data_IF_615206686528
#
_entry.id   IF_615206686528
#
_cell.length_a   1.000
_cell.length_b   1.000
_cell.length_c   1.000
_cell.angle_alpha   90.00
_cell.angle_beta   90.00
_cell.angle_gamma   90.00
#
_symmetry.space_group_name_H-M   'P 1'
#
loop_
_entity.id
_entity.type
_entity.pdbx_description
1 polymer ?
#
# COMPACT_ATOMS: atom_id res chain seq x y z
N UNK A 1 -11.72 -5.56 -28.90
CA UNK A 1 -11.59 -4.66 -27.31
C UNK A 1 -11.11 -6.26 -26.31
N UNK A 2 -9.90 -6.08 -25.91
CA UNK A 2 -9.29 -7.54 -25.21
C UNK A 2 -10.34 -6.96 -24.02
N UNK A 3 -10.71 -7.44 -23.28
CA UNK A 3 -11.22 -7.34 -22.05
C UNK A 3 -10.87 -8.72 -21.16
N UNK A 4 -10.34 -8.48 -19.91
CA UNK A 4 -9.52 -9.58 -18.99
C UNK A 4 -10.31 -9.32 -18.16
N UNK A 5 -10.63 -10.21 -17.43
CA UNK A 5 -11.55 -10.57 -15.93
C UNK A 5 -10.97 -11.44 -14.87
N UNK A 6 -10.69 -10.86 -13.88
CA UNK A 6 -10.16 -11.80 -12.95
C UNK A 6 -11.20 -11.85 -11.44
N UNK A 7 -11.49 -12.48 -11.11
CA UNK A 7 -11.96 -12.64 -9.65
C UNK A 7 -10.96 -12.77 -8.62
N UNK A 8 -10.56 -11.94 -7.45
CA UNK A 8 -9.62 -12.19 -6.54
C UNK A 8 -10.20 -12.30 -5.48
N UNK A 9 -9.76 -13.19 -4.68
CA UNK A 9 -10.04 -13.36 -3.52
C UNK A 9 -9.24 -12.93 -2.60
N UNK A 10 -9.78 -12.05 -1.44
CA UNK A 10 -9.00 -11.19 -0.35
C UNK A 10 -8.55 -11.69 0.64
N UNK A 11 -7.63 -12.49 1.19
CA UNK A 11 -7.55 -13.01 2.33
C UNK A 11 -6.88 -11.93 2.87
N UNK A 12 -6.99 -12.08 4.77
CA UNK A 12 -6.24 -11.50 5.54
C UNK A 12 -4.44 -11.56 5.16
N UNK A 13 -3.64 -12.12 4.87
CA UNK A 13 -2.54 -12.43 5.30
C UNK A 13 -1.98 -11.48 4.05
N UNK A 14 -2.28 -12.00 2.39
CA UNK A 14 -2.78 -11.07 1.43
C UNK A 14 -2.48 -9.29 1.52
N UNK A 15 -3.84 -9.25 2.11
CA UNK A 15 -3.67 -7.28 2.85
C UNK A 15 -2.82 -7.09 3.88
N UNK A 16 -2.20 -7.97 4.59
CA UNK A 16 -1.26 -7.40 5.87
C UNK A 16 0.11 -7.28 4.52
N UNK A 17 -0.05 -8.73 3.83
CA UNK A 17 1.76 -8.37 2.38
C UNK A 17 1.78 -6.92 1.75
N UNK A 18 0.35 -6.74 1.41
CA UNK A 18 0.64 -5.98 0.50
C UNK A 18 0.83 -4.63 1.47
N UNK A 19 -0.10 -4.38 2.32
CA UNK A 19 0.36 -3.15 3.50
C UNK A 19 1.49 -3.02 3.21
N UNK A 20 2.41 -4.22 3.89
CA UNK A 20 3.89 -4.03 4.91
C UNK A 20 4.61 -3.77 3.43
N UNK A 21 4.54 -4.53 2.59
CA UNK A 21 5.27 -3.96 1.03
C UNK A 21 5.24 -2.57 0.75
N UNK A 22 3.79 -1.98 0.25
CA UNK A 22 3.68 -1.09 -0.02
C UNK A 22 4.37 0.38 0.97
N UNK A 23 4.44 0.11 2.45
CA UNK A 23 4.73 0.95 3.59
C UNK A 23 6.32 0.52 3.47
N UNK A 24 7.03 -0.16 3.25
CA UNK A 24 8.53 -0.64 2.81
C UNK A 24 9.01 -0.23 1.51
N UNK A 25 8.13 0.32 0.45
CA UNK A 25 8.40 0.71 -0.30
C UNK A 25 8.77 2.37 -0.82
N UNK A 26 7.56 2.43 0.35
CA UNK A 26 7.03 3.93 0.60
C UNK A 26 8.23 4.76 1.44
N UNK A 27 9.04 3.59 2.24
CA UNK A 27 9.56 4.33 3.54
C UNK A 27 11.18 3.92 3.24
N UNK A 28 11.37 3.02 2.75
CA UNK A 28 12.80 1.98 2.30
C UNK A 28 13.37 1.65 3.62
N UNK A 29 13.19 0.32 3.52
CA UNK A 29 14.14 -0.41 4.71
C UNK A 29 15.75 0.34 5.42
N UNK A 30 15.75 1.38 4.34
CA UNK A 30 17.10 2.10 5.21
C UNK A 30 16.62 3.72 5.94
N UNK A 31 15.81 3.89 5.51
CA UNK A 31 14.94 5.14 6.74
C UNK A 31 14.20 4.51 8.16
N UNK A 32 14.03 2.96 8.16
CA UNK A 32 13.48 2.30 8.98
C UNK A 32 14.84 2.05 9.89
N UNK A 33 15.38 1.56 9.22
CA UNK A 33 16.99 1.21 10.27
C UNK A 33 17.40 2.93 10.80
N UNK A 34 17.69 3.95 9.90
CA UNK A 34 17.98 4.95 10.76
C UNK A 34 17.08 5.34 11.54
N UNK A 35 16.06 5.30 11.52
CA UNK A 35 14.90 5.90 12.43
C UNK A 35 14.83 5.25 13.59
N UNK A 36 15.05 4.23 13.27
CA UNK A 36 14.89 2.85 14.08
C UNK A 36 16.54 3.20 15.51
N UNK A 37 17.70 3.69 14.71
CA UNK A 37 19.17 3.91 15.53
C UNK A 37 18.66 5.53 15.82
N UNK A 38 17.77 5.93 15.22
CA UNK A 38 18.08 7.64 15.70
C UNK A 38 17.24 7.46 16.79
N UNK A 39 16.03 6.39 17.36
CA UNK A 39 15.05 6.58 18.19
C UNK A 39 15.75 5.71 19.60
N UNK A 40 16.86 5.38 19.62
CA UNK A 40 18.07 4.60 20.77
C UNK A 40 18.72 5.67 21.00
N UNK A 41 19.39 5.98 20.15
CA UNK A 41 20.91 6.93 20.39
C UNK A 41 20.58 7.95 20.71
N UNK A 42 19.25 9.11 20.14
CA UNK A 42 18.83 10.23 20.62
C UNK A 42 18.49 10.21 21.93
N UNK A 43 17.58 9.30 22.69
CA UNK A 43 17.59 9.81 24.32
C UNK A 43 18.98 8.82 25.01
N UNK A 44 20.12 8.00 24.51
CA UNK A 44 20.99 8.00 25.42
C UNK A 44 21.89 8.99 25.29
N UNK A 45 22.09 9.79 24.22
CA UNK A 45 22.56 11.00 24.20
C UNK A 45 22.38 11.96 24.77
N UNK A 46 21.00 11.98 25.03
CA UNK A 46 20.10 13.17 25.84
C UNK A 46 20.54 12.75 27.36
N UNK A 47 20.61 11.53 27.78
CA UNK A 47 20.75 11.56 29.32
C UNK A 47 22.24 11.70 30.02
N UNK A 48 23.11 11.36 28.82
CA UNK A 48 24.64 11.60 28.87
C UNK A 48 25.10 12.73 28.78
N UNK A 49 24.97 13.80 28.01
CA UNK A 49 25.04 15.07 28.15
C UNK A 49 24.37 15.88 28.24
N UNK A 50 23.05 15.93 28.95
CA UNK A 50 22.38 16.08 29.71
C UNK A 50 21.99 17.69 29.15
N UNK A 51 21.92 17.50 28.02
CA UNK A 51 21.44 18.88 26.88
C UNK A 51 20.04 19.02 26.71
N UNK A 52 19.49 20.02 27.27
CA UNK A 52 18.06 20.35 27.08
C UNK A 52 17.70 20.41 25.49
N UNK A 53 18.41 20.87 24.70
CA UNK A 53 17.88 21.03 23.40
C UNK A 53 18.25 19.67 22.65
N UNK A 54 18.91 18.64 23.08
CA UNK A 54 19.01 17.82 22.54
C UNK A 54 17.75 16.87 22.86
N UNK A 55 17.13 16.57 23.71
CA UNK A 55 16.28 16.58 24.52
C UNK A 55 14.78 16.74 23.79
N UNK A 56 14.57 17.97 23.58
CA UNK A 56 13.87 18.75 22.77
C UNK A 56 13.80 17.79 21.12
N UNK A 57 15.06 17.68 20.52
CA UNK A 57 15.42 16.86 19.02
C UNK A 57 14.51 15.38 19.09
N UNK A 58 14.73 14.36 20.68
CA UNK A 58 14.46 12.72 20.92
C UNK A 58 13.07 13.49 21.35
N UNK A 59 12.17 14.31 21.46
CA UNK A 59 11.09 14.37 22.15
C UNK A 59 10.12 14.40 20.72
N UNK A 60 10.96 15.56 19.59
CA UNK A 60 9.91 15.47 18.30
C UNK A 60 9.77 14.43 17.41
N UNK A 61 10.94 13.86 17.31
CA UNK A 61 11.73 12.28 16.69
C UNK A 61 10.54 11.71 17.29
N UNK A 62 10.25 11.22 18.61
CA UNK A 62 9.09 10.34 19.08
C UNK A 62 8.01 10.45 18.66
N UNK A 63 7.37 11.95 18.88
CA UNK A 63 6.33 12.11 18.22
C UNK A 63 5.80 12.66 16.78
N UNK A 64 6.88 12.42 15.82
CA UNK A 64 6.96 12.12 14.45
C UNK A 64 6.36 10.62 14.22
N UNK A 65 7.59 10.26 14.73
CA UNK A 65 7.24 8.35 14.91
C UNK A 65 5.58 7.82 15.26
N UNK A 66 5.27 8.47 16.64
CA UNK A 66 4.38 8.14 17.16
C UNK A 66 2.95 8.53 16.55
N UNK A 67 2.93 9.74 15.71
CA UNK A 67 1.48 10.60 14.88
C UNK A 67 1.47 9.11 13.06
N UNK A 68 3.03 9.01 12.79
CA UNK A 68 3.07 7.45 11.60
C UNK A 68 2.32 6.58 12.22
N UNK A 69 2.85 5.81 13.18
CA UNK A 69 2.42 4.17 13.82
C UNK A 69 0.88 4.23 13.97
N UNK A 70 0.15 5.86 14.31
CA UNK A 70 -1.63 6.05 14.43
C UNK A 70 -1.99 6.00 13.33
N UNK A 71 -1.89 6.54 12.07
CA UNK A 71 -1.71 6.68 10.55
C UNK A 71 -2.11 5.04 10.60
N UNK A 72 -0.74 4.08 10.46
CA UNK A 72 -0.83 3.09 10.34
C UNK A 72 -1.76 1.84 10.70
N UNK A 73 -2.13 2.02 12.39
CA UNK A 73 -3.25 1.76 12.77
C UNK A 73 -4.73 2.13 12.36
N UNK A 74 -4.68 3.34 12.37
CA UNK A 74 -6.14 3.83 11.54
C UNK A 74 -6.43 2.68 10.01
N UNK A 75 -5.48 2.82 9.35
CA UNK A 75 -4.92 2.33 7.85
C UNK A 75 -5.53 0.79 7.85
N UNK A 76 -4.68 -0.22 8.65
CA UNK A 76 -5.24 -1.21 8.87
C UNK A 76 -6.20 -1.97 9.83
N UNK A 77 -6.74 -0.79 10.87
CA UNK A 77 -8.10 -1.28 11.10
C UNK A 77 -9.31 -1.02 10.11
N UNK A 78 -9.12 0.20 9.36
CA UNK A 78 -10.06 0.38 8.03
C UNK A 78 -9.92 -0.88 7.05
N UNK A 79 -8.53 -1.08 6.93
CA UNK A 79 -8.97 -2.43 5.87
C UNK A 79 -9.24 -3.34 6.25
N UNK A 80 -9.05 -3.80 7.65
CA UNK A 80 -9.85 -4.90 8.38
C UNK A 80 -11.06 -4.89 8.33
N UNK A 81 -11.66 -3.48 8.87
CA UNK A 81 -13.50 -3.63 8.86
C UNK A 81 -13.59 -3.60 7.66
N UNK A 82 -13.30 -3.00 6.64
CA UNK A 82 -13.69 -3.17 5.16
C UNK A 82 -13.95 -4.30 4.85
N UNK A 83 -12.97 -5.80 4.96
CA UNK A 83 -12.57 -7.04 5.13
C UNK A 83 -13.87 -7.86 5.59
N UNK A 84 -14.11 -7.30 7.39
CA UNK A 84 -15.09 -7.91 7.86
C UNK A 84 -16.63 -7.34 7.60
N UNK A 85 -16.71 -6.48 6.71
CA UNK A 85 -18.09 -6.24 6.03
C UNK A 85 -18.00 -6.96 4.92
N UNK A 86 -17.24 -7.30 3.94
CA UNK A 86 -17.71 -8.24 3.13
C UNK A 86 -17.63 -9.45 3.25
N UNK A 87 -19.56 -9.82 2.99
CA UNK A 87 -20.16 -11.22 3.52
C UNK A 87 -19.09 -12.25 2.44
N UNK A 88 -18.81 -11.92 1.17
CA UNK A 88 -17.91 -12.80 0.73
C UNK A 88 -16.41 -11.95 0.54
N UNK A 89 -15.27 -12.26 0.46
CA UNK A 89 -14.04 -11.34 0.58
C UNK A 89 -13.96 -11.80 -1.21
N UNK A 90 -14.09 -11.52 -2.43
CA UNK A 90 -14.03 -11.78 -3.30
C UNK A 90 -14.46 -10.18 -3.85
N UNK A 91 -14.01 -9.44 -5.04
CA UNK A 91 -14.04 -8.73 -5.94
C UNK A 91 -13.50 -8.96 -7.02
N UNK A 92 -14.76 -8.65 -8.27
CA UNK A 92 -13.98 -8.77 -9.44
C UNK A 92 -13.33 -7.71 -10.36
N UNK A 93 -12.53 -8.01 -10.66
CA UNK A 93 -11.47 -6.68 -11.40
C UNK A 93 -11.63 -7.14 -12.86
N UNK A 94 -12.29 -6.07 -13.82
CA UNK A 94 -12.11 -5.83 -15.38
C UNK A 94 -10.76 -5.34 -15.54
N UNK A 95 -10.13 -5.79 -16.73
CA UNK A 95 -9.71 -4.88 -17.34
C UNK A 95 -9.58 -4.51 -18.79
N UNK A 96 -9.55 -3.45 -18.59
CA UNK A 96 -10.01 -3.06 -20.46
C UNK A 96 -9.00 -2.15 -20.60
N UNK A 97 -8.92 -1.82 -21.94
CA UNK A 97 -7.58 -1.13 -22.60
C UNK A 97 -7.77 0.48 -22.06
N UNK A 98 -8.95 0.98 -21.92
CA UNK A 98 -9.56 2.60 -21.49
C UNK A 98 -9.57 2.53 -19.73
N UNK A 99 -10.20 2.00 -19.05
CA UNK A 99 -10.15 1.52 -17.90
C UNK A 99 -10.18 0.15 -17.10
N UNK A 100 -9.84 0.44 -15.85
CA UNK A 100 -10.22 -0.63 -14.90
C UNK A 100 -11.08 -0.38 -14.11
N UNK A 101 -12.25 -1.45 -14.09
CA UNK A 101 -13.36 -1.54 -12.88
C UNK A 101 -13.05 -2.62 -11.85
N UNK A 102 -13.65 -2.32 -11.01
CA UNK A 102 -13.71 -3.63 -9.40
C UNK A 102 -14.96 -3.12 -8.91
N UNK A 103 -15.23 -4.17 -9.34
CA UNK A 103 -16.76 -5.13 -8.58
C UNK A 103 -16.59 -5.69 -7.29
N UNK A 104 -17.54 -5.37 -5.96
CA UNK A 104 -17.26 -6.00 -4.70
C UNK A 104 -18.45 -6.12 -4.64
N UNK A 105 -18.67 -6.31 -3.84
CA UNK A 105 -20.28 -6.58 -2.59
C UNK A 105 -20.30 -5.36 -1.85
N UNK A 106 -19.39 -3.99 -1.62
CA UNK A 106 -19.46 -3.34 -1.20
C UNK A 106 -19.64 -1.76 -2.30
N UNK A 107 -19.48 -2.30 -3.78
CA UNK A 107 -19.92 -1.23 -4.26
C UNK A 107 -19.19 -1.59 -6.06
N UNK A 108 -19.02 -0.92 -7.18
CA UNK A 108 -18.30 -0.98 -8.26
C UNK A 108 -17.40 0.68 -8.63
N UNK A 109 -16.63 0.29 -8.94
CA UNK A 109 -15.31 1.52 -9.08
C UNK A 109 -14.93 1.56 -10.52
N UNK A 110 -15.06 2.01 -11.21
CA UNK A 110 -14.49 2.31 -12.97
C UNK A 110 -13.16 3.48 -12.24
N UNK A 111 -12.05 3.46 -12.79
CA UNK A 111 -10.43 4.36 -12.78
C UNK A 111 -9.99 4.02 -14.35
N UNK A 112 -9.92 5.46 -14.92
CA UNK A 112 -8.93 5.21 -15.84
C UNK A 112 -7.83 5.71 -15.78
N UNK A 113 -7.18 4.47 -16.84
CA UNK A 113 -5.66 4.57 -16.81
C UNK A 113 -4.82 5.45 -16.16
N UNK A 114 -4.85 6.65 -17.04
CA UNK A 114 -4.75 8.14 -16.37
C UNK A 114 -4.49 8.79 -14.92
N UNK A 115 -5.71 7.61 -13.83
CA UNK A 115 -5.91 7.95 -12.70
C UNK A 115 -4.72 7.45 -11.80
N UNK A 116 -4.40 6.37 -12.38
CA UNK A 116 -2.94 5.43 -11.85
C UNK A 116 -1.84 6.18 -11.88
N UNK A 117 -1.16 6.38 -10.95
CA UNK A 117 0.04 7.28 -11.02
C UNK A 117 1.33 6.37 -10.98
N UNK A 118 1.04 5.24 -10.23
CA UNK A 118 2.11 4.66 -10.43
C UNK A 118 1.74 2.64 -10.18
N UNK A 119 2.99 1.65 -10.50
CA UNK A 119 2.61 0.35 -10.26
C UNK A 119 3.56 -0.51 -9.64
N UNK A 120 3.16 -0.86 -8.33
CA UNK A 120 4.18 -1.36 -7.56
C UNK A 120 4.24 -3.05 -7.81
N UNK A 121 5.42 -3.46 -8.64
CA UNK A 121 5.07 -5.07 -8.80
C UNK A 121 6.13 -5.82 -7.61
N UNK A 122 5.17 -6.58 -6.82
CA UNK A 122 5.80 -7.89 -5.94
C UNK A 122 5.60 -9.32 -6.66
N UNK A 123 6.51 -9.99 -5.83
CA UNK A 123 6.53 -11.36 -6.15
C UNK A 123 5.20 -11.58 -6.10
N UNK A 124 4.53 -11.21 -4.94
CA UNK A 124 3.00 -11.91 -4.31
C UNK A 124 1.92 -11.31 -4.89
N UNK A 125 2.08 -9.98 -4.93
CA UNK A 125 0.79 -9.23 -5.12
C UNK A 125 1.46 -7.57 -5.99
N UNK A 126 0.61 -7.28 -7.23
CA UNK A 126 0.62 -6.01 -7.89
C UNK A 126 0.10 -4.95 -7.20
N UNK A 127 0.51 -3.87 -7.07
CA UNK A 127 -0.39 -2.50 -6.60
C UNK A 127 -0.62 -1.70 -7.28
N UNK A 128 -1.82 -1.13 -7.84
CA UNK A 128 -1.76 -0.09 -8.68
C UNK A 128 -2.19 1.18 -7.97
N UNK A 129 -1.77 2.25 -8.02
CA UNK A 129 -1.63 3.19 -6.89
C UNK A 129 -2.17 4.42 -8.03
N UNK A 130 -3.46 4.92 -6.99
CA UNK A 130 -4.48 5.82 -7.95
C UNK A 130 -4.54 7.50 -6.63
N UNK A 131 -5.14 8.31 -7.11
CA UNK A 131 -5.26 9.66 -6.03
C UNK A 131 -4.11 9.50 -5.07
N UNK A 132 -2.52 9.16 -5.33
CA UNK A 132 -1.88 9.41 -4.26
C UNK A 132 -2.15 8.59 -3.15
N UNK A 133 -3.06 7.76 -3.14
CA UNK A 133 -3.05 7.35 -1.71
C UNK A 133 -3.89 6.20 -1.49
N UNK A 134 -4.83 5.91 -2.53
CA UNK A 134 -5.39 4.87 -2.57
C UNK A 134 -4.86 3.82 -3.99
N UNK A 135 -5.20 2.67 -3.55
CA UNK A 135 -4.16 1.16 -4.38
C UNK A 135 -5.64 -0.15 -4.50
N UNK A 136 -5.08 -0.76 -5.13
CA UNK A 136 -6.07 -1.66 -6.04
C UNK A 136 -4.97 -3.16 -5.98
N UNK A 137 -5.13 -4.01 -4.72
CA UNK A 137 -4.46 -4.82 -4.46
C UNK A 137 -4.89 -5.99 -5.61
N UNK A 138 -4.17 -6.80 -6.23
CA UNK A 138 -4.34 -7.73 -7.13
C UNK A 138 -3.16 -8.67 -6.61
N UNK A 139 -3.70 -10.27 -6.35
CA UNK A 139 -2.39 -11.29 -6.20
C UNK A 139 -2.20 -11.85 -8.01
N UNK A 140 -0.96 -11.81 -7.24
CA UNK A 140 0.05 -12.29 -8.60
C UNK A 140 -0.52 -14.04 -9.12
N UNK A 141 -1.27 -14.73 -7.91
CA UNK A 141 -1.46 -15.69 -7.95
C UNK A 141 -3.16 -16.25 -8.73
N UNK A 142 -3.38 -14.50 -9.03
CA UNK A 142 -4.64 -14.65 -9.78
C UNK A 142 -4.62 -14.40 -11.43
N UNK A 143 -3.25 -13.48 -11.25
CA UNK A 143 -3.03 -13.19 -12.77
C UNK A 143 -2.56 -13.86 -13.55
N UNK A 144 -2.93 -14.19 -14.51
CA UNK A 144 -2.28 -15.01 -16.07
C UNK A 144 -0.91 -14.18 -16.59
N UNK A 145 -0.06 -14.55 -17.00
CA UNK A 145 1.02 -13.85 -17.62
C UNK A 145 0.85 -13.11 -18.35
N UNK A 146 -0.19 -13.20 -19.78
CA UNK A 146 -0.84 -12.36 -20.65
C UNK A 146 -1.48 -11.25 -19.68
N UNK A 147 -2.19 -11.20 -18.61
CA UNK A 147 -2.58 -10.72 -17.73
C UNK A 147 -1.93 -9.39 -17.67
N UNK A 148 -0.57 -9.58 -16.75
CA UNK A 148 0.28 -8.91 -16.49
C UNK A 148 0.96 -8.18 -17.32
N UNK A 149 1.78 -8.50 -18.29
CA UNK A 149 1.74 -7.75 -19.48
C UNK A 149 0.45 -6.98 -20.41
N UNK A 150 -0.47 -7.66 -20.38
CA UNK A 150 -1.53 -6.32 -20.73
C UNK A 150 -1.65 -4.88 -19.77
N UNK A 151 -1.76 -4.95 -17.97
CA UNK A 151 -1.68 -4.14 -17.61
C UNK A 151 -0.31 -3.28 -17.71
N UNK A 152 0.54 -3.80 -18.20
CA UNK A 152 1.88 -2.72 -18.36
C UNK A 152 1.62 -2.28 -19.14
N UNK A 153 1.43 -2.81 -20.59
CA UNK A 153 1.12 -2.32 -22.06
C UNK A 153 0.03 -0.89 -21.78
N UNK A 154 -1.06 -1.03 -20.88
CA UNK A 154 -2.36 -0.20 -20.59
C UNK A 154 -1.38 0.94 -20.46
N UNK A 155 -0.85 0.41 -18.59
CA UNK A 155 0.25 1.59 -18.13
C UNK A 155 0.84 2.38 -18.64
N UNK A 156 1.50 1.89 -19.77
CA UNK A 156 2.30 2.46 -20.47
C UNK A 156 2.52 3.07 -21.26
N UNK A 157 1.24 3.10 -21.90
CA UNK A 157 0.40 3.80 -23.63
C UNK A 157 -0.52 4.67 -22.61
N UNK A 158 -0.69 5.29 -21.82
CA UNK A 158 -1.40 6.27 -21.08
C UNK A 158 -0.74 7.22 -19.98
N UNK A 159 0.83 7.15 -19.91
CA UNK A 159 1.82 7.76 -19.47
C UNK A 159 2.42 8.67 -20.57
#
# INVERSE_FOLDING_TARGET
MISYQITVHYNRPIIRYALNQFMLQRIGLFTLIVTGCALILMPLLAIKFHSFTLQMFAFGLWMGVGLWGIIYGIRLRQSELILSKMSTPTADITFNESSVTVESCLGKSELRWLAFDEILKFEHAWLLIYARSGYINIPVTEMSPELQQFIEYCFNNYR
#
